data_IF_874249305111
#
_entry.id   IF_874249305111
#
_cell.length_a   1.000
_cell.length_b   1.000
_cell.length_c   1.000
_cell.angle_alpha   90.00
_cell.angle_beta   90.00
_cell.angle_gamma   90.00
#
_symmetry.space_group_name_H-M   'P 1'
#
loop_
_entity.id
_entity.type
_entity.pdbx_description
1 polymer ?
#
# COMPACT_ATOMS: atom_id res chain seq x y z
N UNK A 1 8.88 5.87 11.98
CA UNK A 1 7.28 5.67 11.98
C UNK A 1 6.37 6.82 12.02
N UNK A 2 5.58 6.69 10.86
CA UNK A 2 4.67 7.89 11.05
C UNK A 2 2.98 7.29 11.41
N UNK A 3 2.33 8.61 12.46
CA UNK A 3 0.95 8.31 12.95
C UNK A 3 0.04 8.82 12.13
N UNK A 4 -0.62 7.65 11.29
CA UNK A 4 -1.27 8.34 10.25
C UNK A 4 -2.99 8.64 10.20
N UNK A 5 -3.34 8.77 11.92
CA UNK A 5 -4.52 9.08 12.27
C UNK A 5 -5.67 7.75 11.86
N UNK A 6 -6.63 8.07 11.61
CA UNK A 6 -7.60 7.36 11.46
C UNK A 6 -8.66 7.09 10.39
N UNK A 7 -9.24 6.31 9.88
CA UNK A 7 -10.15 5.89 8.62
C UNK A 7 -11.32 5.38 9.24
N UNK A 8 -12.20 5.86 8.63
CA UNK A 8 -13.75 6.06 8.97
C UNK A 8 -14.32 5.10 8.03
N UNK A 9 -15.01 3.72 8.43
CA UNK A 9 -16.25 3.46 7.56
C UNK A 9 -17.21 2.85 8.13
N UNK A 10 -18.27 3.94 7.36
CA UNK A 10 -19.77 3.47 7.63
C UNK A 10 -20.23 2.71 6.75
N UNK A 11 -21.21 1.84 7.67
CA UNK A 11 -21.71 0.56 7.28
C UNK A 11 -23.40 0.50 8.00
N UNK A 12 -24.45 0.00 7.49
CA UNK A 12 -25.77 -0.62 7.74
C UNK A 12 -25.28 -1.99 7.58
N UNK A 13 -25.32 -3.15 7.13
CA UNK A 13 -25.34 -4.41 7.34
C UNK A 13 -24.48 -5.33 7.82
N UNK A 14 -24.64 -5.71 9.26
CA UNK A 14 -24.02 -6.63 10.35
C UNK A 14 -23.77 -7.92 10.01
N UNK A 15 -24.03 -8.56 8.52
CA UNK A 15 -24.01 -9.81 8.26
C UNK A 15 -23.09 -10.12 6.89
N UNK A 16 -22.63 -9.23 6.92
CA UNK A 16 -21.31 -9.08 5.50
C UNK A 16 -19.80 -8.83 6.25
N UNK A 17 -19.23 -9.65 5.57
CA UNK A 17 -17.36 -9.44 5.91
C UNK A 17 -17.00 -8.42 5.07
N UNK A 18 -15.98 -8.00 5.63
CA UNK A 18 -15.42 -6.95 5.29
C UNK A 18 -14.00 -7.68 4.99
N UNK A 19 -13.70 -7.10 4.05
CA UNK A 19 -12.18 -7.56 2.99
C UNK A 19 -10.98 -6.33 3.56
N UNK A 20 -9.81 -6.83 4.14
CA UNK A 20 -8.89 -5.47 3.90
C UNK A 20 -7.58 -6.43 2.66
N UNK A 21 -7.63 -5.83 1.94
CA UNK A 21 -6.52 -6.13 0.99
C UNK A 21 -5.04 -5.76 1.35
N UNK A 22 -4.10 -6.61 1.02
CA UNK A 22 -2.62 -5.68 0.83
C UNK A 22 -2.46 -5.95 -0.20
N UNK A 23 -1.67 -4.61 -0.59
CA UNK A 23 -0.98 -4.97 -1.97
C UNK A 23 0.71 -4.52 -1.76
N UNK A 24 1.28 -5.28 -1.53
CA UNK A 24 2.82 -5.18 -1.28
C UNK A 24 3.50 -5.96 -2.50
N UNK A 25 4.77 -5.42 -2.48
CA UNK A 25 6.31 -6.33 -3.32
C UNK A 25 5.52 -6.57 -4.90
N UNK A 26 4.77 -5.83 -5.32
CA UNK A 26 4.13 -6.03 -6.69
C UNK A 26 5.21 -5.92 -8.33
N UNK A 27 6.21 -5.37 -7.83
CA UNK A 27 7.85 -5.21 -8.54
C UNK A 27 6.96 -4.71 -9.91
N UNK A 28 6.09 -4.08 -10.10
CA UNK A 28 5.64 -3.71 -11.85
C UNK A 28 7.18 -3.11 -12.38
N UNK A 29 7.39 -3.76 -13.91
CA UNK A 29 8.32 -3.31 -14.52
C UNK A 29 9.43 -4.79 -14.36
N UNK A 30 9.28 -5.68 -13.40
CA UNK A 30 9.83 -6.80 -13.00
C UNK A 30 9.33 -7.78 -13.94
N UNK A 31 10.02 -8.66 -15.12
CA UNK A 31 9.62 -9.66 -15.97
C UNK A 31 9.25 -11.10 -15.25
N UNK A 32 9.20 -11.26 -13.76
CA UNK A 32 8.67 -11.86 -13.21
C UNK A 32 7.60 -11.57 -12.70
N UNK A 33 7.39 -10.37 -12.60
CA UNK A 33 5.95 -9.95 -11.55
C UNK A 33 4.64 -10.53 -12.17
N UNK A 34 3.45 -11.25 -11.53
CA UNK A 34 2.30 -12.14 -11.43
C UNK A 34 1.15 -10.91 -11.97
N UNK A 35 1.50 -9.73 -12.33
CA UNK A 35 1.04 -8.58 -12.76
C UNK A 35 -0.64 -8.80 -13.16
N UNK A 36 -1.25 -10.08 -13.94
CA UNK A 36 -2.17 -10.49 -14.17
C UNK A 36 -3.59 -10.75 -13.05
N UNK A 37 -2.28 -11.96 -12.41
CA UNK A 37 -2.88 -12.08 -10.58
C UNK A 37 -3.18 -10.78 -9.87
N UNK A 38 -2.40 -9.63 -9.55
CA UNK A 38 -2.71 -8.44 -9.01
C UNK A 38 -4.05 -7.50 -9.70
N UNK A 39 -3.93 -7.64 -10.94
CA UNK A 39 -5.10 -6.89 -11.88
C UNK A 39 -6.69 -7.72 -11.59
N UNK A 40 -6.72 -9.03 -11.22
CA UNK A 40 -7.74 -9.76 -10.84
C UNK A 40 -8.19 -9.61 -9.59
N UNK A 41 -7.14 -9.40 -8.08
CA UNK A 41 -7.32 -9.62 -7.23
C UNK A 41 -7.84 -7.67 -6.73
N UNK A 42 -7.42 -6.78 -7.26
CA UNK A 42 -7.96 -5.35 -7.77
C UNK A 42 -9.43 -5.57 -8.43
N UNK A 43 -9.71 -6.19 -9.38
CA UNK A 43 -11.06 -6.56 -10.05
C UNK A 43 -12.03 -6.69 -8.95
N UNK A 44 -11.55 -8.20 -7.59
CA UNK A 44 -12.86 -8.44 -6.84
C UNK A 44 -12.53 -7.02 -5.85
N UNK A 45 -11.67 -6.33 -5.61
CA UNK A 45 -11.99 -4.71 -4.55
C UNK A 45 -12.65 -4.02 -5.18
N UNK A 46 -12.42 -4.02 -6.60
CA UNK A 46 -13.20 -2.78 -7.21
C UNK A 46 -15.09 -3.18 -7.11
N UNK A 47 -15.23 -4.65 -7.68
CA UNK A 47 -16.53 -5.40 -7.67
C UNK A 47 -17.43 -5.28 -6.13
N UNK A 48 -16.79 -5.50 -5.27
CA UNK A 48 -16.91 -5.79 -3.88
C UNK A 48 -17.08 -4.28 -2.89
N UNK A 49 -18.30 -4.10 -2.60
CA UNK A 49 -18.53 -2.95 -1.96
C UNK A 49 -18.01 -3.07 -0.78
N UNK A 50 -17.77 -4.22 0.23
CA UNK A 50 -17.00 -4.64 1.53
C UNK A 50 -15.86 -4.23 1.65
N UNK A 51 -15.14 -4.45 0.37
CA UNK A 51 -13.49 -4.56 0.36
C UNK A 51 -12.96 -3.20 0.02
N UNK A 52 -11.77 -3.12 1.21
CA UNK A 52 -10.95 -1.92 1.20
C UNK A 52 -9.32 -2.40 0.73
N UNK A 53 -8.48 -1.60 0.76
CA UNK A 53 -6.85 -1.73 0.41
C UNK A 53 -6.10 -1.28 0.93
N UNK A 54 -4.88 -1.36 1.12
CA UNK A 54 -3.84 -0.68 1.49
C UNK A 54 -2.59 -0.95 0.56
N UNK A 55 -1.64 -0.53 0.77
CA UNK A 55 -0.25 -0.38 -0.31
C UNK A 55 0.62 -0.76 0.65
N UNK A 56 1.46 -1.56 0.28
CA UNK A 56 2.73 -1.85 1.20
C UNK A 56 4.22 -1.22 1.13
N UNK A 57 3.91 -1.33 -0.53
CA UNK A 57 5.34 -0.36 -0.89
C UNK A 57 5.94 -1.52 -1.84
N UNK A 58 6.96 -0.86 -2.76
CA UNK A 58 7.58 -1.64 -4.04
C UNK A 58 6.63 -2.03 -4.70
N UNK A 59 5.86 -1.52 -5.54
CA UNK A 59 4.74 -1.21 -5.79
C UNK A 59 5.40 -1.64 -7.52
N UNK A 60 6.41 -1.03 -8.02
CA UNK A 60 7.19 -0.93 -9.24
C UNK A 60 8.88 -1.19 -8.76
N UNK A 61 9.46 -1.94 -9.46
CA UNK A 61 10.91 -1.47 -9.88
C UNK A 61 11.82 -0.43 -10.44
N UNK A 62 11.71 0.24 -8.65
CA UNK A 62 12.19 1.29 -8.95
C UNK A 62 13.90 1.26 -8.64
N UNK A 63 14.45 0.01 -9.43
CA UNK A 63 15.92 -0.02 -9.31
C UNK A 63 16.64 0.88 -10.81
N UNK A 64 17.21 2.26 -10.48
CA UNK A 64 18.15 2.46 -11.60
C UNK A 64 19.11 1.64 -12.39
N UNK A 65 19.31 2.26 -13.19
CA UNK A 65 20.66 2.23 -13.99
C UNK A 65 22.15 1.99 -13.23
N UNK A 66 21.52 3.54 -12.35
CA UNK A 66 22.89 3.94 -11.75
C UNK A 66 23.06 3.10 -10.02
N UNK A 67 22.38 2.15 -10.05
CA UNK A 67 22.46 1.50 -9.07
C UNK A 67 23.00 -0.12 -9.43
N UNK A 68 24.53 0.01 -9.30
CA UNK A 68 25.31 -0.90 -10.17
C UNK A 68 25.07 -2.60 -9.61
N UNK A 69 24.62 -2.33 -8.21
CA UNK A 69 24.78 -3.33 -7.35
C UNK A 69 23.04 -4.69 -7.76
N UNK A 70 22.42 -3.61 -7.77
CA UNK A 70 20.83 -4.22 -8.31
C UNK A 70 20.67 -4.48 -9.97
N UNK A 71 20.60 -3.25 -10.28
CA UNK A 71 20.22 -3.22 -11.54
C UNK A 71 20.68 -4.15 -12.66
N UNK A 72 19.84 -4.93 -13.41
CA UNK A 72 20.00 -6.17 -14.04
C UNK A 72 18.72 -5.79 -15.20
N UNK A 73 19.16 -5.88 -16.41
CA UNK A 73 18.25 -5.13 -17.43
C UNK A 73 17.63 -6.39 -17.98
N UNK A 74 18.50 -7.81 -18.03
CA UNK A 74 17.68 -9.61 -17.86
C UNK A 74 16.17 -8.89 -17.67
N UNK A 75 16.15 -8.68 -16.01
CA UNK A 75 14.87 -8.86 -15.04
C UNK A 75 14.04 -7.73 -15.74
N UNK A 76 14.45 -6.91 -16.54
CA UNK A 76 13.00 -5.43 -17.03
C UNK A 76 12.19 -6.01 -18.19
N UNK A 77 10.89 -5.63 -17.98
CA UNK A 77 10.12 -5.99 -18.89
C UNK A 77 9.86 -5.55 -20.34
N UNK A 78 10.13 -5.80 -21.30
CA UNK A 78 10.42 -6.02 -23.04
C UNK A 78 10.09 -4.19 -23.26
N UNK A 79 8.83 -3.69 -22.68
CA UNK A 79 8.40 -2.64 -22.96
C UNK A 79 9.04 -1.50 -22.28
N UNK A 80 10.19 -1.69 -21.61
CA UNK A 80 10.91 -0.64 -20.72
C UNK A 80 12.30 -0.74 -22.10
N UNK A 81 12.52 0.43 -22.73
CA UNK A 81 13.58 0.65 -23.93
C UNK A 81 14.89 1.44 -23.25
N UNK A 82 16.06 0.90 -23.48
CA UNK A 82 17.60 1.90 -23.40
C UNK A 82 16.75 3.71 -22.92
N UNK A 83 16.38 3.97 -23.66
CA UNK A 83 15.91 5.20 -24.01
C UNK A 83 15.14 6.10 -22.48
N UNK A 84 14.27 4.28 -22.22
CA UNK A 84 13.37 5.15 -20.92
C UNK A 84 14.20 4.89 -19.33
N UNK A 85 15.30 4.30 -19.12
CA UNK A 85 16.07 3.92 -18.14
C UNK A 85 16.74 5.44 -17.21
N UNK A 86 16.73 6.31 -18.14
CA UNK A 86 16.65 7.61 -17.59
C UNK A 86 15.25 8.21 -16.72
N UNK A 87 14.13 7.69 -17.31
CA UNK A 87 12.42 7.84 -16.50
C UNK A 87 12.14 6.92 -15.69
N UNK A 88 12.91 5.90 -15.83
CA UNK A 88 12.30 4.95 -14.69
C UNK A 88 11.37 4.92 -14.02
N UNK A 89 11.85 5.78 -13.08
CA UNK A 89 10.40 6.97 -11.47
C UNK A 89 9.26 7.31 -12.30
N UNK A 90 9.52 7.93 -13.21
CA UNK A 90 8.21 8.73 -13.63
C UNK A 90 7.23 7.23 -14.17
N UNK A 91 7.86 6.32 -15.39
CA UNK A 91 7.26 4.91 -15.88
C UNK A 91 6.88 4.11 -14.73
N UNK A 92 7.43 4.39 -13.88
CA UNK A 92 7.07 3.00 -12.89
C UNK A 92 5.73 3.82 -11.96
N UNK A 93 5.78 5.32 -11.84
CA UNK A 93 4.68 5.53 -11.35
C UNK A 93 3.51 6.10 -11.36
N UNK A 94 3.56 6.16 -13.00
CA UNK A 94 2.54 5.90 -13.76
C UNK A 94 1.60 5.16 -14.36
N UNK A 95 2.44 3.48 -13.94
CA UNK A 95 1.87 2.34 -14.45
C UNK A 95 1.47 1.83 -13.15
N UNK A 96 2.18 2.02 -11.88
CA UNK A 96 1.13 2.27 -10.14
C UNK A 96 0.30 3.26 -10.86
N UNK A 97 -0.35 4.00 -10.89
CA UNK A 97 -1.17 5.19 -10.61
C UNK A 97 -2.29 4.21 -11.84
N UNK A 98 -2.06 3.90 -13.02
CA UNK A 98 -3.31 3.21 -13.58
C UNK A 98 -3.55 2.15 -13.10
N UNK A 99 -2.93 1.55 -12.37
CA UNK A 99 -2.89 0.13 -11.81
C UNK A 99 -3.98 0.46 -10.58
N UNK A 100 -4.19 0.96 -9.89
CA UNK A 100 -4.46 1.23 -8.24
C UNK A 100 -6.39 2.33 -8.69
N UNK A 101 -5.64 3.40 -9.62
CA UNK A 101 -6.70 4.51 -10.51
C UNK A 101 -8.29 4.14 -9.88
N UNK A 102 -8.64 2.63 -10.28
CA UNK A 102 -10.24 2.50 -11.07
C UNK A 102 -10.59 1.53 -9.02
N UNK A 103 -9.73 1.57 -8.04
CA UNK A 103 -10.02 0.84 -6.72
C UNK A 103 -9.92 2.38 -5.94
N UNK A 104 -9.19 3.84 -6.38
CA UNK A 104 -8.08 4.74 -5.58
C UNK A 104 -9.48 5.12 -4.23
N UNK A 105 -10.72 5.34 -4.59
CA UNK A 105 -11.55 5.64 -3.56
C UNK A 105 -11.88 4.48 -1.84
N UNK A 106 -11.18 3.57 -1.83
CA UNK A 106 -11.42 2.43 -1.27
C UNK A 106 -9.75 2.17 -0.87
N UNK A 107 -8.83 2.88 -1.02
CA UNK A 107 -7.40 3.11 -0.10
C UNK A 107 -7.62 3.62 0.98
N UNK A 108 -6.70 2.56 1.88
CA UNK A 108 -6.90 3.26 3.17
C UNK A 108 -5.24 3.79 3.56
N UNK A 109 -4.52 3.99 2.74
CA UNK A 109 -3.24 4.84 2.31
C UNK A 109 -2.42 3.79 2.18
N UNK A 110 -1.27 4.19 1.02
CA UNK A 110 0.04 3.53 1.00
C UNK A 110 1.36 3.98 1.45
N UNK A 111 2.12 2.72 1.90
CA UNK A 111 3.40 2.65 1.88
C UNK A 111 4.27 3.26 1.09
N UNK A 112 5.40 3.55 1.58
CA UNK A 112 6.99 3.11 0.69
C UNK A 112 7.64 1.96 0.93
N UNK A 113 8.24 1.45 -0.36
CA UNK A 113 9.31 0.32 -0.02
C UNK A 113 10.05 0.46 -0.01
N UNK A 114 11.28 -0.16 -0.02
CA UNK A 114 12.63 0.24 -0.22
C UNK A 114 13.21 0.12 -1.41
N UNK A 115 12.43 -0.33 -2.39
CA UNK A 115 13.08 0.12 -3.81
C UNK A 115 12.17 1.65 -4.22
N UNK A 116 11.59 2.14 -3.88
CA UNK A 116 11.03 3.55 -3.86
C UNK A 116 11.92 4.28 -3.08
N UNK A 117 12.35 3.87 -1.91
CA UNK A 117 12.73 4.69 -0.99
C UNK A 117 14.48 4.95 -1.29
N UNK A 118 14.97 3.78 -1.41
CA UNK A 118 16.29 4.01 -2.41
C UNK A 118 16.42 5.05 -3.38
N UNK A 119 15.39 4.82 -4.79
CA UNK A 119 15.50 5.11 -5.59
C UNK A 119 15.35 6.93 -5.77
N UNK A 120 14.25 7.37 -4.57
CA UNK A 120 14.09 9.09 -4.41
C UNK A 120 15.37 9.25 -3.48
N UNK A 121 16.02 8.58 -2.79
CA UNK A 121 17.16 9.17 -2.25
C UNK A 121 18.41 9.17 -2.94
N UNK A 122 18.51 8.67 -3.88
CA UNK A 122 19.80 8.91 -5.07
C UNK A 122 19.29 9.08 -6.44
N UNK A 123 18.67 9.09 -6.94
CA UNK A 123 17.92 9.55 -7.95
C UNK A 123 17.08 10.78 -8.54
N UNK A 124 16.18 11.19 -7.82
CA UNK A 124 15.19 11.94 -8.23
C UNK A 124 15.07 13.28 -6.81
N UNK A 125 15.12 15.07 -7.27
CA UNK A 125 15.21 15.80 -6.33
C UNK A 125 12.88 15.77 -5.91
N UNK A 126 12.33 15.01 -6.52
CA UNK A 126 10.75 14.54 -6.36
C UNK A 126 10.71 13.46 -5.64
N UNK A 127 9.61 13.72 -4.91
CA UNK A 127 8.86 12.68 -4.12
C UNK A 127 7.64 11.82 -4.93
N UNK A 128 8.26 10.97 -5.47
CA UNK A 128 7.24 10.16 -6.81
C UNK A 128 6.30 9.74 -5.48
N UNK A 129 6.43 9.34 -4.46
CA UNK A 129 5.62 8.14 -3.89
C UNK A 129 4.06 9.65 -3.32
N UNK A 130 4.60 10.91 -2.52
CA UNK A 130 3.86 11.57 -2.61
C UNK A 130 2.89 12.36 -3.64
N UNK A 131 3.60 12.50 -4.89
CA UNK A 131 3.07 12.17 -6.34
C UNK A 131 1.76 11.51 -6.46
N UNK A 132 2.10 10.42 -6.28
CA UNK A 132 1.75 9.10 -6.43
C UNK A 132 -0.09 9.46 -5.54
N UNK A 133 0.24 9.47 -4.34
CA UNK A 133 -0.74 9.61 -3.14
C UNK A 133 -2.00 10.95 -4.31
N UNK A 134 -1.04 11.98 -4.08
CA UNK A 134 -1.93 13.18 -4.57
C UNK A 134 -2.77 12.82 -5.90
N UNK A 135 -2.12 12.09 -6.69
CA UNK A 135 -2.57 11.66 -8.08
C UNK A 135 -4.10 10.44 -8.07
N UNK A 136 -3.66 9.87 -6.50
CA UNK A 136 -4.71 8.63 -6.26
C UNK A 136 -6.00 9.72 -5.60
N UNK A 137 -5.58 10.53 -5.14
CA UNK A 137 -7.10 11.94 -5.10
C UNK A 137 -6.86 12.42 -3.35
N UNK A 138 -5.46 11.77 -2.65
CA UNK A 138 -5.81 11.95 -1.16
C UNK A 138 -4.52 12.37 -0.86
N UNK A 139 -3.98 13.71 -0.23
CA UNK A 139 -2.53 13.58 0.57
C UNK A 139 -2.55 12.63 1.70
N UNK A 140 -3.24 12.38 2.22
CA UNK A 140 -3.28 11.52 3.37
C UNK A 140 -3.51 10.04 3.31
N UNK A 141 -3.11 10.07 2.01
CA UNK A 141 -3.02 8.09 1.71
C UNK A 141 -1.22 7.50 2.09
N UNK A 142 -0.69 8.74 2.23
CA UNK A 142 0.83 9.02 2.55
C UNK A 142 1.17 7.98 3.87
N UNK A 143 1.28 6.44 3.75
CA UNK A 143 1.37 6.12 4.91
C UNK A 143 3.61 6.00 5.59
N UNK A 144 4.32 6.96 4.26
CA UNK A 144 5.56 6.38 4.58
C UNK A 144 6.33 4.94 4.91
N UNK A 145 7.31 4.88 5.39
CA UNK A 145 8.19 3.02 5.26
C UNK A 145 6.95 2.93 6.37
N UNK A 146 6.70 3.69 7.45
CA UNK A 146 6.07 2.19 8.64
C UNK A 146 4.96 3.23 9.15
N UNK A 147 3.80 2.83 9.11
CA UNK A 147 2.94 3.71 10.03
C UNK A 147 1.78 2.82 11.26
N UNK A 148 1.67 3.53 11.93
CA UNK A 148 0.55 3.11 13.07
C UNK A 148 -0.87 4.15 12.34
N UNK A 149 -2.03 3.09 12.30
CA UNK A 149 -3.31 4.18 12.04
C UNK A 149 -4.53 3.14 12.56
N UNK A 150 -5.62 3.83 12.78
CA UNK A 150 -6.74 3.01 13.11
C UNK A 150 -7.79 3.05 12.09
N UNK A 151 -8.36 2.14 12.07
CA UNK A 151 -10.09 1.81 11.02
C UNK A 151 -10.84 1.82 11.74
N UNK A 152 -11.53 2.57 11.77
CA UNK A 152 -13.12 2.81 12.48
C UNK A 152 -14.21 2.51 11.71
N UNK A 153 -15.03 0.95 12.39
CA UNK A 153 -16.31 0.86 11.47
C UNK A 153 -17.55 1.57 12.43
N UNK A 154 -18.25 2.66 11.91
CA UNK A 154 -19.50 3.22 12.25
C UNK A 154 -21.10 2.57 11.49
N UNK A 155 -21.54 2.06 12.80
CA UNK A 155 -23.06 1.15 12.42
C UNK A 155 -23.47 2.54 12.04
N UNK A 156 -24.67 2.65 10.72
CA UNK A 156 -25.42 3.64 10.35
C UNK A 156 -26.60 3.06 9.33
N UNK A 157 -27.93 3.57 9.62
CA UNK A 157 -29.14 3.00 9.54
C UNK A 157 -29.33 3.37 7.78
N UNK A 158 -28.80 4.59 7.44
CA UNK A 158 -29.05 4.72 6.12
C UNK A 158 -27.64 4.38 5.29
N UNK A 159 -26.89 3.65 5.23
CA UNK A 159 -26.01 3.44 4.79
C UNK A 159 -26.25 1.93 3.79
N UNK A 160 -26.30 2.36 2.25
CA UNK A 160 -26.64 0.92 1.50
C UNK A 160 -25.40 0.21 0.78
N UNK A 161 -24.42 1.19 1.14
CA UNK A 161 -23.11 0.56 0.69
C UNK A 161 -21.78 0.93 1.57
N UNK A 162 -20.81 0.44 2.01
CA UNK A 162 -20.05 0.81 2.79
C UNK A 162 -18.71 1.92 2.49
N UNK A 163 -18.67 3.69 3.06
CA UNK A 163 -17.99 4.42 2.44
C UNK A 163 -16.84 4.56 3.51
N UNK A 164 -15.47 5.09 2.49
CA UNK A 164 -14.66 4.96 3.67
C UNK A 164 -14.75 6.83 3.52
N UNK A 165 -14.31 7.34 5.19
CA UNK A 165 -13.52 8.72 4.97
C UNK A 165 -12.63 9.19 6.11
N UNK A 166 -12.02 10.35 5.42
CA UNK A 166 -11.05 10.55 6.62
C UNK A 166 -10.88 11.81 7.21
N UNK A 167 -12.21 11.70 8.27
CA UNK A 167 -12.35 12.51 8.85
C UNK A 167 -13.78 11.95 9.59
N UNK A 168 -13.93 12.11 10.76
CA UNK A 168 -15.33 11.38 11.76
C UNK A 168 -15.97 11.77 10.72
N UNK A 169 -17.18 11.08 9.94
CA UNK A 169 -18.33 11.89 9.62
C UNK A 169 -19.72 12.06 10.30
N UNK A 170 -19.10 11.34 11.13
CA UNK A 170 -20.67 11.51 12.78
C UNK A 170 -20.17 11.73 13.93
N UNK A 171 -21.79 12.21 14.91
CA UNK A 171 -21.08 12.13 16.44
C UNK A 171 -21.83 11.07 16.61
N UNK A 172 -21.48 9.86 17.12
CA UNK A 172 -22.54 8.79 18.09
C UNK A 172 -22.69 7.95 16.86
N UNK A 173 -23.37 6.38 17.29
CA UNK A 173 -23.29 5.54 16.56
C UNK A 173 -22.92 4.57 17.15
N UNK A 174 -23.03 3.06 17.20
CA UNK A 174 -22.32 1.60 17.70
C UNK A 174 -20.98 2.12 16.58
N UNK A 175 -19.59 1.40 17.05
CA UNK A 175 -18.07 1.59 17.19
C UNK A 175 -17.23 0.61 17.08
N UNK A 176 -16.25 0.12 16.19
CA UNK A 176 -15.83 -0.81 16.74
C UNK A 176 -14.26 -0.43 15.38
N UNK A 177 -13.39 -0.43 16.47
CA UNK A 177 -11.78 0.13 16.21
C UNK A 177 -11.25 -1.44 15.56
N UNK A 178 -10.26 -1.39 15.12
CA UNK A 178 -8.91 -1.75 14.94
C UNK A 178 -7.73 -0.90 14.70
N UNK A 179 -6.93 -1.26 15.09
CA UNK A 179 -5.71 -0.64 15.21
C UNK A 179 -4.08 -1.37 14.32
N UNK A 180 -4.27 -0.79 13.32
CA UNK A 180 -3.28 -1.31 12.05
C UNK A 180 -1.78 -0.80 12.51
N UNK A 181 -0.99 -1.31 12.00
CA UNK A 181 0.83 -1.35 12.21
C UNK A 181 1.16 -1.64 10.74
N UNK A 182 1.37 -0.60 9.81
CA UNK A 182 2.44 -1.48 8.48
C UNK A 182 3.90 -0.86 8.42
N UNK A 183 4.48 -1.88 7.73
CA UNK A 183 6.01 -1.26 7.38
C UNK A 183 6.80 -2.42 6.42
N UNK A 184 7.24 -1.34 5.94
CA UNK A 184 8.24 -2.50 4.65
C UNK A 184 9.13 -3.35 5.07
N UNK A 185 8.88 -4.64 4.86
CA UNK A 185 10.11 -5.26 5.26
C UNK A 185 10.79 -5.25 6.14
N UNK A 186 9.98 -5.62 7.49
CA UNK A 186 10.27 -5.84 8.74
C UNK A 186 10.53 -7.36 9.36
N UNK A 187 9.86 -8.14 8.46
CA UNK A 187 10.18 -9.59 8.23
C UNK A 187 11.93 -10.22 7.64
N UNK A 188 11.75 -9.47 6.84
CA UNK A 188 13.24 -10.68 5.84
C UNK A 188 14.45 -10.91 6.98
N UNK A 189 14.67 -12.05 6.54
CA UNK A 189 15.75 -12.19 7.23
C UNK A 189 16.20 -13.61 6.33
N UNK A 190 17.59 -14.08 5.90
CA UNK A 190 18.10 -14.93 5.69
C UNK A 190 17.32 -16.51 5.55
N UNK A 191 17.16 -16.81 6.95
CA UNK A 191 16.68 -18.31 7.10
C UNK A 191 15.43 -18.06 8.08
N UNK A 192 14.79 -18.99 7.65
CA UNK A 192 13.28 -19.35 8.39
C UNK A 192 13.48 -18.51 9.85
N UNK A 193 14.09 -19.32 10.67
CA UNK A 193 14.69 -18.81 12.22
C UNK A 193 14.62 -17.48 12.31
N UNK A 194 15.20 -16.78 11.83
CA UNK A 194 15.71 -15.15 11.35
C UNK A 194 14.21 -14.80 11.08
N UNK A 195 13.72 -14.86 9.96
CA UNK A 195 12.55 -14.31 9.71
C UNK A 195 11.19 -14.23 11.04
N UNK A 196 11.00 -15.67 11.58
CA UNK A 196 10.45 -15.93 12.82
C UNK A 196 10.61 -14.95 14.27
N UNK A 197 12.12 -14.90 13.86
CA UNK A 197 12.37 -13.82 15.16
C UNK A 197 12.26 -12.53 15.01
N UNK A 198 12.84 -12.06 13.91
CA UNK A 198 12.50 -10.39 13.56
C UNK A 198 11.16 -10.34 13.80
N UNK A 199 10.30 -10.95 13.14
CA UNK A 199 8.48 -10.85 13.35
C UNK A 199 8.32 -10.57 14.94
N UNK A 200 8.83 -11.98 15.89
CA UNK A 200 8.35 -11.66 17.03
C UNK A 200 8.92 -10.59 17.79
N UNK A 201 10.02 -10.20 17.49
CA UNK A 201 10.81 -9.11 17.91
C UNK A 201 9.73 -7.70 17.47
N UNK A 202 9.40 -7.40 16.32
CA UNK A 202 8.66 -6.69 16.12
C UNK A 202 7.66 -6.47 16.57
N UNK A 203 6.73 -7.27 16.75
CA UNK A 203 5.33 -7.36 17.24
C UNK A 203 5.51 -6.69 18.40
N UNK A 204 6.29 -7.28 18.97
CA UNK A 204 6.76 -6.84 20.74
C UNK A 204 7.35 -5.20 20.60
N UNK A 205 7.66 -4.65 19.84
CA UNK A 205 7.25 -3.06 19.95
C UNK A 205 6.48 -2.31 19.99
N UNK A 206 5.29 -3.09 19.58
CA UNK A 206 4.13 -2.42 19.98
C UNK A 206 3.31 -2.61 20.26
N UNK A 207 2.62 -2.33 21.71
CA UNK A 207 1.78 -2.86 22.35
C UNK A 207 0.16 -2.24 21.55
N UNK A 208 -0.94 -3.07 21.71
CA UNK A 208 -2.49 -2.82 21.01
C UNK A 208 -2.26 -2.21 19.78
N UNK A 209 -1.74 -3.36 18.86
CA UNK A 209 -1.92 -3.34 17.39
C UNK A 209 -2.96 -4.52 17.62
N UNK A 210 -3.97 -4.40 16.55
CA UNK A 210 -4.55 -5.51 15.72
C UNK A 210 -4.78 -6.26 15.08
N UNK A 211 -3.71 -5.64 14.44
CA UNK A 211 -3.33 -6.36 12.91
C UNK A 211 -1.84 -5.34 12.33
N UNK A 212 -1.28 -6.87 12.14
CA UNK A 212 0.05 -5.80 11.64
C UNK A 212 0.58 -6.63 9.93
N UNK A 213 0.97 -5.67 9.09
CA UNK A 213 1.55 -5.86 7.64
C UNK A 213 2.72 -5.46 7.48
N UNK A 214 3.33 -6.43 7.05
CA UNK A 214 4.73 -6.60 6.62
C UNK A 214 5.60 -6.94 5.81
#
# INVERSE_FOLDING_TARGET
MRVAGKRYITYSNTTKDFYIWCFADIHMNNRACAIEKCRRDIEKVRKDPYSFWVGGGDYAEYISYKDRERFDPENMTDDLKAKDLGKIGKISKEKVRKLFHPIRKKSLGLGIGNHEDKYMREQEQQDLHKELCEELGNKNLDLGYSALFDIVFIRVSNCKIPKLYWKDPMKGGDRHQFRFYIHHGAGAAATPAGKLNRLIKFMNYFDGVDVFMI
#
